data_IF_731561049331
#
_entry.id   IF_731561049331
#
_cell.length_a   1.000
_cell.length_b   1.000
_cell.length_c   1.000
_cell.angle_alpha   90.00
_cell.angle_beta   90.00
_cell.angle_gamma   90.00
#
_symmetry.space_group_name_H-M   'P 1'
#
loop_
_entity.id
_entity.type
_entity.pdbx_description
1 polymer ?
#
# COMPACT_ATOMS: atom_id res chain seq x y z
N UNK A 1 -7.50 15.15 -2.68
CA UNK A 1 -9.03 14.82 -2.20
C UNK A 1 -9.24 13.23 -1.52
N UNK A 2 -8.78 12.01 -1.93
CA UNK A 2 -9.77 11.09 -1.16
C UNK A 2 -8.70 10.97 -0.08
N UNK A 3 -7.56 11.46 0.31
CA UNK A 3 -6.60 11.02 1.72
C UNK A 3 -6.86 11.85 2.31
N UNK A 4 -8.05 13.07 2.07
CA UNK A 4 -8.40 14.39 3.38
C UNK A 4 -9.28 13.10 4.42
N UNK A 5 -8.85 13.43 5.83
CA UNK A 5 -9.58 12.66 6.67
C UNK A 5 -9.41 10.86 6.75
N UNK A 6 -8.87 10.50 6.15
CA UNK A 6 -8.68 9.23 6.27
C UNK A 6 -7.84 8.67 7.14
N UNK A 7 -8.45 7.37 7.34
CA UNK A 7 -7.82 6.72 9.08
C UNK A 7 -6.83 5.21 8.20
N UNK A 8 -6.93 5.08 6.80
CA UNK A 8 -5.81 4.14 6.35
C UNK A 8 -5.68 4.72 4.86
N UNK A 9 -4.68 4.65 4.32
CA UNK A 9 -4.07 4.76 3.04
C UNK A 9 -3.57 3.70 2.94
N UNK A 10 -3.97 3.03 1.54
CA UNK A 10 -3.55 1.60 0.79
C UNK A 10 -3.31 1.86 -0.44
N UNK A 11 -2.39 1.66 -1.02
CA UNK A 11 -1.98 1.23 -2.33
C UNK A 11 -1.58 0.11 -2.67
N UNK A 12 -1.26 0.05 -3.96
CA UNK A 12 -0.54 -1.46 -4.86
C UNK A 12 0.10 -0.70 -5.97
N UNK A 13 1.40 -1.54 -5.98
CA UNK A 13 1.78 -1.79 -7.55
C UNK A 13 1.09 -1.18 -8.53
N UNK A 14 1.66 0.18 -9.33
CA UNK A 14 0.82 0.30 -10.77
C UNK A 14 1.01 -0.45 -11.63
N UNK A 15 1.89 -1.54 -11.81
CA UNK A 15 1.83 -2.30 -13.10
C UNK A 15 1.54 -4.11 -12.64
N UNK A 16 0.89 -4.11 -12.33
CA UNK A 16 -0.11 -5.91 -11.80
C UNK A 16 0.66 -6.77 -12.73
N UNK A 17 0.89 -8.00 -12.55
CA UNK A 17 1.62 -9.29 -13.33
C UNK A 17 1.05 -9.40 -14.48
N UNK A 18 1.68 -9.70 -15.63
CA UNK A 18 1.05 -9.63 -16.87
C UNK A 18 0.63 -8.23 -17.80
N UNK A 19 1.45 -6.97 -16.94
CA UNK A 19 0.95 -6.00 -17.40
C UNK A 19 2.23 -5.21 -18.12
N UNK A 20 3.68 -5.81 -18.00
CA UNK A 20 4.79 -5.27 -17.86
C UNK A 20 5.08 -4.13 -19.41
N UNK A 21 4.19 -4.75 -20.16
CA UNK A 21 4.07 -3.29 -21.26
C UNK A 21 3.81 -2.31 -20.98
N UNK A 22 2.89 -2.10 -20.20
CA UNK A 22 2.28 -0.69 -20.36
C UNK A 22 3.25 0.16 -18.83
N UNK A 23 4.66 -0.39 -18.06
CA UNK A 23 4.82 0.00 -16.97
C UNK A 23 5.08 1.84 -17.39
N UNK A 24 6.07 1.72 -18.25
CA UNK A 24 6.48 3.33 -18.75
C UNK A 24 5.33 4.63 -18.70
N UNK A 25 3.91 3.39 -19.40
CA UNK A 25 2.86 4.73 -19.45
C UNK A 25 2.01 4.63 -18.05
N UNK A 26 2.00 3.48 -17.45
CA UNK A 26 1.31 3.57 -16.04
C UNK A 26 2.33 4.36 -14.98
N UNK A 27 3.73 4.33 -15.12
CA UNK A 27 4.82 5.21 -13.99
C UNK A 27 3.82 7.14 -14.41
N UNK A 28 3.99 7.44 -16.09
CA UNK A 28 3.16 8.56 -16.25
C UNK A 28 2.01 9.00 -15.49
N UNK A 29 1.39 8.11 -15.91
CA UNK A 29 -0.43 8.17 -15.24
C UNK A 29 -0.45 8.36 -13.97
N UNK A 30 0.25 7.54 -13.33
CA UNK A 30 0.21 7.18 -11.68
C UNK A 30 1.12 7.87 -10.36
N UNK A 31 2.35 8.51 -11.21
CA UNK A 31 3.33 9.45 -10.61
C UNK A 31 2.78 10.19 -9.58
N UNK A 32 1.22 10.91 -9.50
CA UNK A 32 0.83 11.88 -8.94
C UNK A 32 -0.17 10.87 -7.72
N UNK A 33 -0.52 9.89 -7.51
CA UNK A 33 -0.88 9.00 -6.45
C UNK A 33 -0.47 8.05 -6.11
N UNK A 34 1.48 8.78 -6.18
CA UNK A 34 2.10 7.94 -5.01
C UNK A 34 1.89 8.57 -3.21
N UNK A 35 1.88 7.19 -2.81
CA UNK A 35 2.02 7.75 -1.29
C UNK A 35 3.51 8.52 -0.64
N UNK A 36 3.28 9.21 -0.43
CA UNK A 36 4.69 9.77 0.16
C UNK A 36 4.17 10.66 1.40
N UNK A 37 5.06 11.30 2.37
CA UNK A 37 4.95 11.91 3.54
C UNK A 37 4.10 12.79 3.06
N UNK A 38 4.06 13.67 2.05
CA UNK A 38 3.11 15.13 1.36
C UNK A 38 2.01 14.82 1.68
N UNK A 39 1.48 13.47 0.98
CA UNK A 39 0.15 12.88 1.01
C UNK A 39 -0.24 12.62 2.16
N UNK A 40 0.60 12.08 3.28
CA UNK A 40 0.19 11.35 3.96
C UNK A 40 -0.14 12.46 5.59
N UNK A 41 0.38 13.47 4.78
CA UNK A 41 0.11 14.96 5.87
C UNK A 41 -1.26 15.51 5.77
N UNK A 42 -2.19 15.25 4.56
CA UNK A 42 -3.50 15.57 4.64
C UNK A 42 -4.50 14.28 5.43
N UNK A 43 -3.54 12.82 5.69
CA UNK A 43 -5.03 12.63 6.06
C UNK A 43 -4.54 12.70 7.55
N UNK A 44 -5.49 11.54 8.78
CA UNK A 44 -5.86 12.16 9.91
C UNK A 44 -3.99 11.59 10.49
N UNK A 45 -3.90 12.21 11.81
CA UNK A 45 -2.54 12.12 12.24
C UNK A 45 -2.40 10.62 12.80
N UNK A 46 -3.05 9.90 13.33
CA UNK A 46 -3.00 8.19 13.09
C UNK A 46 -3.36 7.62 12.36
N UNK A 47 -3.59 8.00 10.62
CA UNK A 47 -3.71 7.20 9.88
C UNK A 47 -2.91 5.91 9.63
N UNK A 48 -3.19 5.05 9.71
CA UNK A 48 -2.25 4.25 9.35
C UNK A 48 -1.82 3.93 7.88
N UNK A 49 -0.76 3.14 7.02
CA UNK A 49 -0.64 2.89 5.68
C UNK A 49 -0.37 1.66 5.54
N UNK A 50 -1.11 0.95 4.76
CA UNK A 50 -1.24 -0.53 4.18
C UNK A 50 -0.75 -0.60 2.75
N UNK A 51 -0.08 -1.90 2.33
CA UNK A 51 0.48 -2.00 1.01
C UNK A 51 0.73 -3.45 0.99
N UNK A 52 -0.28 -4.16 0.21
CA UNK A 52 -0.54 -5.91 -0.09
C UNK A 52 0.76 -7.10 -0.47
N UNK A 53 2.16 -6.25 -0.93
CA UNK A 53 3.58 -6.28 -1.32
C UNK A 53 3.42 -7.34 -2.26
N UNK A 54 4.35 -7.50 -3.27
CA UNK A 54 5.55 -6.75 -2.98
C UNK A 54 5.60 -5.21 -3.13
N UNK A 55 6.44 -4.40 -3.10
CA UNK A 55 6.27 -2.98 -3.24
C UNK A 55 7.06 -2.24 -4.08
N UNK A 56 7.15 -1.78 -4.60
CA UNK A 56 8.17 -0.77 -5.15
C UNK A 56 8.79 0.51 -4.80
N UNK A 57 9.66 0.25 -4.13
CA UNK A 57 9.62 1.78 -3.34
C UNK A 57 10.46 3.14 -4.39
N UNK A 58 9.67 4.04 -4.23
CA UNK A 58 10.06 5.30 -5.39
C UNK A 58 8.97 5.25 -6.41
N UNK A 59 8.29 4.47 -6.24
CA UNK A 59 6.87 4.39 -7.57
C UNK A 59 5.41 4.28 -6.46
N UNK A 60 5.01 3.51 -6.08
CA UNK A 60 3.51 3.86 -5.36
C UNK A 60 3.63 4.13 -3.97
N UNK A 61 4.76 4.15 -3.81
CA UNK A 61 5.10 4.28 -2.08
C UNK A 61 6.66 4.77 -2.05
N UNK A 62 6.52 5.88 -1.22
CA UNK A 62 7.91 6.37 -0.57
C UNK A 62 8.46 5.30 0.32
N UNK A 63 10.31 5.11 -0.01
CA UNK A 63 10.72 4.19 1.33
C UNK A 63 10.55 4.77 2.72
N UNK A 64 10.28 6.37 2.93
CA UNK A 64 10.80 6.79 4.33
C UNK A 64 8.90 6.43 4.53
N UNK A 65 7.37 6.26 3.49
CA UNK A 65 6.04 6.30 4.43
C UNK A 65 6.34 4.59 4.60
N UNK A 66 6.64 3.95 3.49
CA UNK A 66 6.59 2.09 3.96
C UNK A 66 7.46 1.27 4.88
N UNK A 67 9.10 2.66 5.41
CA UNK A 67 9.51 1.95 6.40
C UNK A 67 9.50 2.99 7.73
N UNK A 68 8.50 3.70 7.43
CA UNK A 68 8.02 4.66 8.52
C UNK A 68 7.24 4.30 9.73
N UNK A 69 6.83 5.13 10.93
CA UNK A 69 5.99 4.94 12.02
C UNK A 69 4.54 4.71 11.66
N UNK A 70 3.64 4.93 10.61
CA UNK A 70 2.88 4.72 10.31
C UNK A 70 2.54 3.48 9.32
N UNK A 71 3.51 2.91 9.11
CA UNK A 71 2.90 1.82 8.24
C UNK A 71 3.00 0.61 8.85
N UNK A 72 1.88 -0.17 8.43
CA UNK A 72 1.98 -1.74 9.06
C UNK A 72 1.99 -2.61 8.25
N UNK A 73 3.01 -2.32 7.27
CA UNK A 73 2.76 -3.42 5.94
C UNK A 73 3.13 -5.16 6.72
N UNK A 74 3.86 -4.84 7.57
CA UNK A 74 4.67 -6.35 8.11
C UNK A 74 3.45 -6.80 9.06
N UNK A 75 2.62 -6.23 9.78
CA UNK A 75 1.29 -6.79 10.50
C UNK A 75 0.37 -7.10 9.98
N UNK A 76 0.34 -7.17 8.52
CA UNK A 76 -0.80 -7.01 7.80
C UNK A 76 -0.15 -8.10 6.87
N UNK A 77 1.40 -8.82 6.49
CA UNK A 77 1.47 -9.53 5.81
C UNK A 77 2.15 -11.00 6.98
N UNK A 78 1.65 -10.45 8.11
CA UNK A 78 1.63 -11.79 9.11
C UNK A 78 0.44 -12.13 9.30
N UNK A 79 -0.83 -11.05 9.57
CA UNK A 79 -1.85 -11.34 9.54
C UNK A 79 -2.59 -12.35 8.45
N UNK A 80 -2.15 -12.27 6.98
CA UNK A 80 -2.23 -13.57 5.81
C UNK A 80 -2.30 -14.87 6.77
N UNK A 81 -1.22 -15.27 7.50
CA UNK A 81 -1.01 -16.88 8.25
C UNK A 81 -2.23 -16.69 9.15
N UNK A 82 -2.37 -15.73 9.98
CA UNK A 82 -3.52 -16.17 11.12
C UNK A 82 -4.90 -15.91 9.95
N UNK A 83 -5.82 -15.06 9.04
CA UNK A 83 -6.40 -15.44 8.33
C UNK A 83 -6.45 -16.17 7.77
N UNK A 84 -5.79 -17.33 6.61
CA UNK A 84 -5.48 -18.35 6.04
C UNK A 84 -5.71 -19.50 7.14
N UNK A 85 -5.01 -19.85 8.24
CA UNK A 85 -5.43 -20.91 9.44
C UNK A 85 -6.78 -20.52 9.78
N UNK A 86 -7.71 -19.39 9.92
CA UNK A 86 -8.82 -19.24 10.48
C UNK A 86 -10.04 -20.04 8.92
N UNK A 87 -9.40 -19.44 8.14
CA UNK A 87 -10.25 -19.83 6.73
C UNK A 87 -10.36 -21.31 6.63
N UNK A 88 -9.24 -22.27 6.89
CA UNK A 88 -8.90 -23.49 6.53
C UNK A 88 -9.69 -24.09 7.55
N UNK A 89 -9.84 -23.80 9.24
CA UNK A 89 -10.24 -24.18 10.33
C UNK A 89 -12.37 -23.84 10.29
N UNK A 90 -12.45 -23.09 9.38
CA UNK A 90 -13.84 -23.02 8.74
C UNK A 90 -14.44 -23.71 7.82
N UNK A 91 -13.19 -24.67 6.85
CA UNK A 91 -14.04 -25.19 5.47
C UNK A 91 -13.87 -26.54 5.70
N UNK A 92 -12.81 -27.24 6.71
CA UNK A 92 -12.09 -28.30 6.58
C UNK A 92 -13.10 -29.15 7.73
#
# INVERSE_FOLDING_TARGET
EAVKGADVLYTDVWTSMGQEAESQERKSIFKNYQINAKLLEAAKKDAIVMHCLPAHRGEEISADVIDGPQSVVIDEAENRLHVQKAVLEILI
#
